data_IF_893082675582
#
_entry.id   IF_893082675582
#
_cell.length_a   1.000
_cell.length_b   1.000
_cell.length_c   1.000
_cell.angle_alpha   90.00
_cell.angle_beta   90.00
_cell.angle_gamma   90.00
#
_symmetry.space_group_name_H-M   'P 1'
#
loop_
_entity.id
_entity.type
_entity.pdbx_description
1 polymer ?
#
# COMPACT_ATOMS: atom_id res chain seq x y z
N UNK A 1 6.35 -1.61 13.39
CA UNK A 1 4.82 -0.25 12.91
C UNK A 1 3.89 -1.74 12.51
N UNK A 2 3.64 -2.21 11.50
CA UNK A 2 2.54 -3.33 11.03
C UNK A 2 2.45 -4.57 12.28
N UNK A 3 3.40 -5.06 12.25
CA UNK A 3 3.61 -6.22 13.42
C UNK A 3 3.46 -6.25 15.15
N UNK A 4 4.01 -4.42 15.35
CA UNK A 4 3.90 -4.19 16.90
C UNK A 4 2.02 -3.63 16.50
N UNK A 5 1.73 -3.48 16.03
CA UNK A 5 -0.07 -2.77 15.68
C UNK A 5 -0.96 -3.82 15.74
N UNK A 6 -0.69 -5.31 14.92
CA UNK A 6 -1.17 -6.77 15.48
C UNK A 6 -1.14 -6.98 16.71
N UNK A 7 0.10 -6.88 17.12
CA UNK A 7 0.14 -7.29 18.50
C UNK A 7 -0.49 -6.86 19.54
N UNK A 8 -0.56 -5.30 19.67
CA UNK A 8 -1.35 -4.51 20.32
C UNK A 8 -2.86 -4.69 20.14
N UNK A 9 -3.20 -4.82 18.82
CA UNK A 9 -4.57 -5.29 18.40
C UNK A 9 -5.78 -6.80 18.87
N UNK A 10 -4.33 -7.90 19.46
CA UNK A 10 -4.24 -9.12 19.68
C UNK A 10 -4.30 -8.81 21.20
N UNK A 11 -4.18 -7.89 21.62
CA UNK A 11 -3.63 -7.64 23.11
C UNK A 11 -4.82 -6.96 23.90
N UNK A 12 -5.51 -5.89 22.75
CA UNK A 12 -7.05 -5.51 22.97
C UNK A 12 -8.49 -6.43 23.04
N UNK A 13 -7.96 -7.33 22.19
CA UNK A 13 -9.15 -7.95 21.48
C UNK A 13 -9.02 -9.47 22.96
N UNK A 14 -7.64 -10.13 23.73
CA UNK A 14 -7.70 -10.76 24.66
C UNK A 14 -8.67 -10.01 26.06
N UNK A 15 -8.22 -8.81 26.17
CA UNK A 15 -9.22 -8.26 27.15
C UNK A 15 -10.32 -7.93 26.85
N UNK A 16 -10.48 -7.50 25.86
CA UNK A 16 -12.15 -7.37 25.40
C UNK A 16 -12.94 -8.46 25.60
N UNK A 17 -12.29 -9.93 25.24
CA UNK A 17 -12.90 -11.28 25.20
C UNK A 17 -12.94 -12.21 26.65
N UNK A 18 -12.29 -11.17 27.81
CA UNK A 18 -12.11 -11.89 29.32
C UNK A 18 -13.31 -11.16 29.68
N UNK A 19 -13.31 -9.74 29.54
CA UNK A 19 -14.63 -8.61 30.02
C UNK A 19 -15.68 -9.05 29.86
N UNK A 20 -16.12 -9.58 28.79
CA UNK A 20 -17.41 -9.70 27.84
C UNK A 20 -17.68 -11.35 28.47
N UNK A 21 -17.09 -12.28 28.72
CA UNK A 21 -17.00 -13.37 28.42
C UNK A 21 -17.68 -14.59 27.41
N UNK A 22 -17.06 -15.59 27.19
CA UNK A 22 -16.99 -16.40 26.35
C UNK A 22 -19.09 -17.67 26.33
N UNK A 23 -19.59 -17.62 25.73
CA UNK A 23 -20.27 -18.66 25.84
C UNK A 23 -22.17 -17.98 26.79
N UNK A 24 -21.64 -16.93 26.84
CA UNK A 24 -23.08 -15.96 27.84
C UNK A 24 -23.81 -15.06 26.94
N UNK A 25 -25.12 -15.15 27.08
CA UNK A 25 -25.89 -14.28 25.99
C UNK A 25 -25.78 -12.79 26.53
N UNK A 26 -24.98 -12.19 25.30
CA UNK A 26 -24.71 -10.52 24.88
C UNK A 26 -22.93 -10.91 25.00
N UNK A 27 -22.20 -12.13 25.29
CA UNK A 27 -20.85 -12.06 25.31
C UNK A 27 -19.88 -12.04 24.73
N UNK A 28 -19.00 -12.29 24.35
CA UNK A 28 -17.78 -12.21 22.99
C UNK A 28 -18.22 -13.69 21.98
N UNK A 29 -18.05 -12.99 20.63
CA UNK A 29 -18.47 -13.82 19.81
C UNK A 29 -16.88 -14.58 19.24
N UNK A 30 -17.10 -15.63 19.28
CA UNK A 30 -15.86 -16.46 18.86
C UNK A 30 -16.07 -17.32 17.27
N UNK A 31 -15.86 -15.74 16.64
CA UNK A 31 -15.87 -15.93 15.49
C UNK A 31 -14.23 -16.09 14.45
N UNK A 32 -13.54 -16.49 14.99
CA UNK A 32 -11.80 -16.92 14.45
C UNK A 32 -11.40 -15.51 13.77
N UNK A 33 -12.07 -14.44 13.98
CA UNK A 33 -11.44 -13.24 12.80
C UNK A 33 -10.33 -12.83 13.50
N UNK A 34 -9.61 -12.11 12.76
CA UNK A 34 -8.37 -11.50 12.97
C UNK A 34 -9.20 -9.84 13.40
N UNK A 35 -10.15 -9.23 12.52
CA UNK A 35 -10.46 -8.32 13.00
C UNK A 35 -11.83 -8.13 13.23
N UNK A 36 -12.18 -7.74 14.25
CA UNK A 36 -14.29 -7.90 14.86
C UNK A 36 -14.22 -6.67 15.49
N UNK A 37 -15.54 -6.03 16.12
CA UNK A 37 -15.94 -4.89 16.53
C UNK A 37 -15.69 -5.73 18.51
N UNK A 38 -15.94 -5.04 19.39
CA UNK A 38 -15.95 -4.81 20.68
C UNK A 38 -16.43 -6.26 21.66
N UNK A 39 -16.94 -6.90 20.35
CA UNK A 39 -18.16 -8.28 20.87
C UNK A 39 -17.64 -9.29 20.40
N UNK A 40 -16.34 -9.38 19.43
CA UNK A 40 -15.87 -10.38 18.88
C UNK A 40 -16.57 -10.69 17.26
N UNK A 41 -17.77 -9.59 16.87
CA UNK A 41 -18.45 -9.82 15.69
C UNK A 41 -17.71 -9.07 14.33
N UNK A 42 -18.35 -9.85 12.79
CA UNK A 42 -17.39 -9.01 12.16
C UNK A 42 -17.67 -7.60 12.55
N UNK A 43 -16.38 -7.05 11.89
CA UNK A 43 -16.53 -5.31 11.47
C UNK A 43 -17.50 -5.28 10.30
N UNK A 44 -18.37 -4.28 10.19
CA UNK A 44 -19.36 -3.23 9.04
C UNK A 44 -18.41 -2.75 8.43
N UNK A 45 -18.52 -2.90 7.10
CA UNK A 45 -17.68 -2.23 6.01
C UNK A 45 -18.25 -0.91 5.84
N UNK A 46 -19.39 -0.29 6.03
CA UNK A 46 -19.56 1.13 5.60
C UNK A 46 -19.27 1.88 6.96
N UNK A 47 -19.30 1.21 8.20
CA UNK A 47 -18.83 1.73 9.31
C UNK A 47 -17.28 2.26 9.39
N UNK A 48 -16.14 0.98 8.54
CA UNK A 48 -14.65 0.92 8.48
C UNK A 48 -14.46 2.11 7.41
N UNK A 49 -15.18 2.66 6.31
CA UNK A 49 -15.37 3.30 5.21
C UNK A 49 -15.63 4.67 6.31
N UNK A 50 -16.46 4.85 7.10
CA UNK A 50 -16.63 5.99 7.70
C UNK A 50 -15.78 6.33 8.49
N UNK A 51 -15.17 5.91 9.44
CA UNK A 51 -14.47 5.71 10.53
C UNK A 51 -12.57 6.06 9.39
N UNK A 52 -12.57 5.82 8.04
CA UNK A 52 -11.48 5.95 7.27
C UNK A 52 -11.53 7.33 6.93
N UNK A 53 -12.85 7.95 6.62
CA UNK A 53 -13.40 9.18 6.10
C UNK A 53 -13.54 10.08 7.07
N UNK A 54 -13.78 9.90 8.39
CA UNK A 54 -12.95 11.08 9.44
C UNK A 54 -11.16 11.02 9.72
N UNK A 55 -10.49 10.07 9.33
CA UNK A 55 -9.31 10.03 9.74
C UNK A 55 -8.58 10.82 8.55
N UNK A 56 -9.21 10.78 6.92
CA UNK A 56 -8.70 11.76 5.85
C UNK A 56 -8.96 13.31 6.22
N UNK A 57 -9.99 13.48 6.73
CA UNK A 57 -10.03 14.97 7.34
C UNK A 57 -9.42 15.53 8.78
N UNK A 58 -9.49 14.50 9.43
CA UNK A 58 -8.78 14.60 10.80
C UNK A 58 -6.97 15.12 9.85
N UNK A 59 -6.71 13.99 9.12
CA UNK A 59 -5.04 14.39 8.64
C UNK A 59 -4.96 15.49 7.47
N UNK A 60 -6.42 16.54 7.39
CA UNK A 60 -6.24 17.40 6.36
C UNK A 60 -5.88 17.08 4.52
N UNK A 61 -6.57 15.69 4.85
CA UNK A 61 -6.33 14.98 3.35
C UNK A 61 -7.94 14.76 2.22
N UNK A 62 -7.24 14.80 1.09
CA UNK A 62 -8.80 14.93 0.14
C UNK A 62 -9.40 13.56 0.43
N UNK A 63 -10.47 13.95 0.07
CA UNK A 63 -11.25 12.70 0.13
C UNK A 63 -11.11 11.24 -0.42
N UNK A 64 -11.07 10.32 0.06
CA UNK A 64 -10.71 9.19 -1.19
C UNK A 64 -11.55 7.83 -0.11
N UNK A 65 -11.62 6.56 -1.05
CA UNK A 65 -12.19 5.45 -0.98
C UNK A 65 -11.37 4.38 0.15
N UNK A 66 -11.60 3.91 0.87
CA UNK A 66 -10.96 2.67 1.57
C UNK A 66 -9.62 1.70 0.60
N UNK A 67 -10.56 1.70 -0.65
CA UNK A 67 -9.08 0.99 -1.48
C UNK A 67 -8.24 2.07 -2.10
N UNK A 68 -8.45 3.00 -1.63
CA UNK A 68 -6.89 4.34 -2.09
C UNK A 68 -5.77 3.51 -1.38
N UNK A 69 -5.81 3.33 0.04
CA UNK A 69 -4.93 2.31 0.80
C UNK A 69 -4.02 1.27 0.16
N UNK A 70 -4.84 0.84 -0.23
CA UNK A 70 -4.10 0.12 -1.54
C UNK A 70 -3.29 0.15 -2.45
N UNK A 71 -3.83 1.43 -3.53
CA UNK A 71 -3.14 1.68 -4.23
C UNK A 71 -1.96 2.61 -3.77
N UNK A 72 -2.07 3.33 -2.52
CA UNK A 72 -0.57 3.75 -2.24
C UNK A 72 0.22 2.60 -1.89
N UNK A 73 -0.14 1.51 -1.22
CA UNK A 73 0.47 0.18 -0.85
C UNK A 73 1.30 0.11 -2.24
N UNK A 74 0.52 -0.17 -3.57
CA UNK A 74 1.25 -0.86 -4.88
C UNK A 74 2.40 0.56 -4.98
N UNK A 75 2.27 1.76 -4.90
CA UNK A 75 2.90 2.85 -5.10
C UNK A 75 4.05 2.80 -4.44
N UNK A 76 4.27 2.79 -2.98
CA UNK A 76 5.53 2.67 -2.40
C UNK A 76 6.12 1.50 -2.77
N UNK A 77 5.65 0.49 -2.83
CA UNK A 77 6.55 -1.17 -3.49
C UNK A 77 6.83 -1.03 -4.52
N UNK A 78 6.38 -0.26 -5.58
CA UNK A 78 7.00 0.31 -7.01
C UNK A 78 7.77 1.18 -6.82
N UNK A 79 7.75 2.18 -5.85
CA UNK A 79 9.22 2.55 -5.65
C UNK A 79 9.96 2.04 -4.71
N UNK A 80 10.48 1.25 -4.00
CA UNK A 80 11.20 0.55 -3.94
C UNK A 80 11.70 -0.31 -4.37
N UNK A 81 11.43 0.04 -5.78
CA UNK A 81 12.09 -1.61 -6.75
C UNK A 81 11.16 -2.79 -6.41
N UNK A 82 10.14 -3.25 -5.91
CA UNK A 82 9.88 -4.61 -5.42
C UNK A 82 9.21 -5.03 -7.17
N UNK A 83 9.53 -6.00 -7.59
CA UNK A 83 9.16 -6.54 -8.61
C UNK A 83 7.59 -6.76 -8.75
N UNK A 84 6.56 -6.86 -9.81
CA UNK A 84 5.44 -6.32 -10.01
C UNK A 84 4.60 -7.28 -9.97
N UNK A 85 5.37 -8.80 -10.06
CA UNK A 85 4.61 -10.20 -9.64
C UNK A 85 5.33 -10.42 -8.01
N UNK A 86 5.69 -9.86 -7.06
CA UNK A 86 5.34 -9.75 -6.00
C UNK A 86 4.26 -9.38 -5.63
N UNK A 87 4.34 -7.85 -5.67
CA UNK A 87 3.06 -6.55 -5.49
C UNK A 87 1.75 -7.33 -5.71
N UNK A 88 1.97 -8.11 -7.08
CA UNK A 88 0.59 -8.66 -7.44
C UNK A 88 0.34 -9.53 -6.59
N UNK A 89 1.04 -10.33 -6.09
CA UNK A 89 0.98 -11.59 -4.95
C UNK A 89 0.66 -11.51 -3.59
N UNK A 90 0.90 -9.94 -3.15
CA UNK A 90 1.23 -9.75 -2.05
C UNK A 90 -0.10 -8.84 -1.82
N UNK A 91 -0.96 -7.80 -2.96
CA UNK A 91 -1.96 -7.27 -2.87
C UNK A 91 -3.10 -8.43 -3.20
N UNK A 92 -2.85 -9.32 -4.42
CA UNK A 92 -3.67 -9.89 -4.78
C UNK A 92 -4.67 -9.46 -6.18
N UNK A 93 -5.41 -10.58 -6.64
CA UNK A 93 -5.49 -10.21 -8.15
C UNK A 93 -6.39 -9.41 -8.76
N UNK A 94 -7.07 -8.66 -8.16
CA UNK A 94 -7.86 -7.39 -8.01
C UNK A 94 -7.29 -6.34 -8.24
N UNK A 95 -5.86 -5.88 -8.25
CA UNK A 95 -5.11 -4.77 -7.99
C UNK A 95 -4.40 -4.59 -8.73
N UNK A 96 -4.46 -6.03 -10.09
CA UNK A 96 -3.19 -6.19 -11.04
C UNK A 96 -3.00 -4.58 -12.14
N UNK A 97 -4.55 -4.67 -12.63
CA UNK A 97 -4.56 -2.87 -13.17
C UNK A 97 -4.05 -2.12 -12.51
N UNK A 98 -4.15 -1.29 -11.44
CA UNK A 98 -3.69 -0.55 -11.01
C UNK A 98 -1.90 -0.79 -10.61
N UNK A 99 -1.47 -1.73 -10.35
CA UNK A 99 0.09 -2.03 -10.22
C UNK A 99 0.88 -1.97 -11.52
N UNK A 100 0.14 -2.17 -12.65
CA UNK A 100 0.69 -2.43 -14.11
C UNK A 100 0.68 -1.00 -14.52
N UNK A 101 -0.60 0.00 -14.22
CA UNK A 101 -0.80 1.20 -14.53
C UNK A 101 0.62 2.02 -14.19
N UNK A 102 0.94 2.12 -12.59
CA UNK A 102 2.16 2.91 -11.66
C UNK A 102 3.38 2.29 -12.44
N UNK A 103 3.18 0.75 -12.82
CA UNK A 103 4.65 0.57 -12.88
C UNK A 103 5.04 1.12 -14.75
N UNK A 104 3.95 1.15 -15.51
CA UNK A 104 4.06 1.70 -16.92
C UNK A 104 4.17 3.19 -16.86
N UNK A 105 3.94 4.01 -15.83
CA UNK A 105 4.38 5.58 -15.58
C UNK A 105 6.15 5.18 -15.62
N UNK A 106 6.38 4.66 -14.02
CA UNK A 106 7.55 4.38 -13.74
C UNK A 106 9.22 4.03 -14.96
N UNK A 107 8.36 3.16 -15.28
CA UNK A 107 9.10 2.51 -16.49
C UNK A 107 9.17 3.28 -17.36
N UNK A 108 8.57 4.55 -17.76
CA UNK A 108 8.11 5.29 -18.97
C UNK A 108 9.43 6.55 -18.89
N UNK A 109 9.25 6.72 -17.36
CA UNK A 109 10.43 7.38 -16.70
C UNK A 109 12.05 7.40 -16.75
N UNK A 110 11.91 5.91 -16.83
CA UNK A 110 13.61 4.92 -16.35
C UNK A 110 13.73 5.26 -17.93
N UNK A 111 12.87 5.04 -19.30
CA UNK A 111 13.06 4.73 -20.31
C UNK A 111 13.81 6.36 -20.94
N UNK A 112 13.57 7.16 -20.51
CA UNK A 112 13.40 8.35 -20.75
C UNK A 112 14.52 9.00 -20.31
N UNK A 113 14.88 8.41 -19.18
CA UNK A 113 15.99 8.63 -18.29
C UNK A 113 17.50 8.38 -18.96
N UNK A 114 17.17 6.99 -19.72
CA UNK A 114 18.24 6.10 -20.47
C UNK A 114 18.28 6.40 -21.55
N UNK A 115 17.43 6.68 -22.47
CA UNK A 115 17.54 8.02 -23.74
C UNK A 115 18.29 9.43 -23.86
N UNK A 116 17.81 9.88 -22.67
CA UNK A 116 18.82 11.66 -22.19
C UNK A 116 20.39 10.95 -21.83
N UNK A 117 20.96 9.74 -21.23
CA UNK A 117 22.27 9.94 -20.90
C UNK A 117 22.78 8.72 -21.86
N UNK A 118 22.02 8.50 -22.93
CA UNK A 118 22.74 8.08 -24.50
C UNK A 118 22.66 9.08 -25.36
N UNK A 119 22.05 9.87 -25.20
CA UNK A 119 22.07 11.36 -26.25
C UNK A 119 23.20 12.22 -25.36
N UNK A 120 23.59 12.20 -24.47
CA UNK A 120 24.79 12.78 -23.72
C UNK A 120 25.85 12.49 -24.19
N UNK A 121 26.55 10.56 -23.70
CA UNK A 121 27.05 9.97 -24.15
C UNK A 121 27.29 9.75 -25.70
N UNK A 122 26.54 10.36 -26.41
CA UNK A 122 26.47 10.61 -27.92
C UNK A 122 27.29 12.05 -28.47
N UNK A 123 26.79 12.92 -27.72
CA UNK A 123 27.08 14.30 -27.93
C UNK A 123 28.59 14.88 -27.36
N UNK A 124 29.00 14.19 -26.26
CA UNK A 124 30.40 14.37 -25.77
C UNK A 124 31.25 13.23 -26.39
N UNK A 125 30.80 12.23 -27.07
CA UNK A 125 31.84 12.03 -28.04
C UNK A 125 31.96 12.13 -29.25
N UNK A 126 31.11 13.45 -29.73
CA UNK A 126 31.34 14.10 -30.95
C UNK A 126 32.34 15.56 -30.99
N UNK A 127 32.56 16.01 -29.61
CA UNK A 127 33.00 17.29 -29.41
C UNK A 127 34.71 16.59 -29.33
N UNK A 128 35.29 15.34 -29.17
CA UNK A 128 36.05 15.15 -28.41
C UNK A 128 36.96 14.31 -29.90
N UNK A 129 36.39 14.57 -30.45
CA UNK A 129 37.38 13.89 -32.39
C UNK A 129 37.29 14.79 -32.99
N UNK A 130 37.08 16.73 -33.00
CA UNK A 130 37.73 17.53 -33.70
C UNK A 130 38.64 18.06 -33.30
N UNK A 131 39.04 17.90 -32.24
CA UNK A 131 40.72 18.83 -31.54
C UNK A 131 41.71 17.72 -31.73
N UNK A 132 42.13 17.27 -33.04
CA UNK A 132 43.28 16.54 -32.94
C UNK A 132 43.49 16.05 -34.48
N UNK A 133 43.63 17.19 -35.44
CA UNK A 133 44.44 17.10 -36.43
C UNK A 133 45.15 18.98 -36.95
N UNK A 134 45.83 18.56 -36.20
CA UNK A 134 46.53 19.68 -36.79
C UNK A 134 48.13 19.51 -37.23
#
# INVERSE_FOLDING_TARGET
>A
MAIEALEAHRGRQSVERIQKGVGVPGGWAETGLVFVNRSGAPLDGQRVSKWFHGHLEAAGLEDRTFHALRHTCASLLVEDDVQPKIIQATLGHSSIQATMEIYAHVSTEVQVRAARAMDRLLTEGSERGTMGSD
#
